data_IF_066306454747
#
_entry.id   IF_066306454747
#
_cell.length_a   1.000
_cell.length_b   1.000
_cell.length_c   1.000
_cell.angle_alpha   90.00
_cell.angle_beta   90.00
_cell.angle_gamma   90.00
#
_symmetry.space_group_name_H-M   'P 1'
#
loop_
_entity.id
_entity.type
_entity.pdbx_description
1 polymer ?
#
# COMPACT_ATOMS: atom_id res chain seq x y z
N UNK A 1 -40.37 9.37 -8.51
CA UNK A 1 -41.16 8.65 -9.69
C UNK A 1 -40.57 7.30 -10.00
N UNK A 2 -41.20 6.42 -9.45
CA UNK A 2 -41.18 4.70 -10.31
C UNK A 2 -40.71 4.51 -12.01
N UNK A 3 -39.81 4.07 -12.61
CA UNK A 3 -40.08 4.29 -13.86
C UNK A 3 -40.17 2.19 -13.80
N UNK A 4 -41.40 2.60 -14.69
CA UNK A 4 -41.51 0.66 -15.12
C UNK A 4 -40.65 0.68 -16.04
N UNK A 5 -39.95 -1.01 -15.82
CA UNK A 5 -39.25 -1.79 -16.70
C UNK A 5 -39.30 -1.74 -18.32
N UNK A 6 -40.83 -1.69 -18.58
CA UNK A 6 -41.26 -1.66 -20.07
C UNK A 6 -40.67 0.20 -20.42
N UNK A 7 -41.12 1.40 -19.64
CA UNK A 7 -40.56 2.71 -20.05
C UNK A 7 -38.84 2.52 -20.31
N UNK A 8 -38.03 1.50 -19.02
CA UNK A 8 -36.44 1.39 -19.75
C UNK A 8 -36.01 1.32 -21.31
N UNK A 9 -36.74 0.11 -20.94
CA UNK A 9 -36.86 -0.98 -22.57
C UNK A 9 -36.88 0.34 -23.50
N UNK A 10 -38.07 0.56 -23.28
CA UNK A 10 -38.62 1.06 -24.85
C UNK A 10 -37.14 2.90 -25.04
N UNK A 11 -36.93 3.26 -23.91
CA UNK A 11 -35.75 4.23 -24.30
C UNK A 11 -34.22 3.79 -24.28
N UNK A 12 -33.92 2.52 -24.12
CA UNK A 12 -32.70 1.39 -24.48
C UNK A 12 -33.21 1.18 -26.05
N UNK A 13 -34.36 1.44 -26.83
CA UNK A 13 -34.60 0.45 -28.20
C UNK A 13 -33.66 1.44 -29.12
N UNK A 14 -33.11 0.17 -29.89
CA UNK A 14 -32.25 0.88 -30.91
C UNK A 14 -30.78 1.24 -30.68
N UNK A 15 -30.28 1.44 -29.28
CA UNK A 15 -28.78 1.21 -29.06
C UNK A 15 -28.20 0.29 -29.01
N UNK A 16 -26.66 0.71 -29.68
CA UNK A 16 -25.72 -0.42 -29.63
C UNK A 16 -25.85 -1.29 -28.36
N UNK A 17 -25.70 -2.56 -28.52
CA UNK A 17 -25.87 -3.82 -27.50
C UNK A 17 -23.97 -3.83 -26.89
N UNK A 18 -23.71 -3.19 -25.74
CA UNK A 18 -22.58 -3.57 -25.04
C UNK A 18 -22.54 -4.92 -24.05
N UNK A 19 -21.10 -5.58 -23.82
CA UNK A 19 -21.01 -6.43 -23.38
C UNK A 19 -20.86 -5.94 -22.06
N UNK A 20 -21.88 -6.40 -20.82
CA UNK A 20 -21.44 -5.50 -19.75
C UNK A 20 -21.27 -6.81 -18.86
N UNK A 21 -20.53 -6.32 -17.95
CA UNK A 21 -20.02 -7.76 -16.75
C UNK A 21 -20.33 -7.12 -15.79
N UNK A 22 -21.22 -7.76 -14.78
CA UNK A 22 -20.92 -7.06 -13.32
C UNK A 22 -20.43 -7.67 -12.01
N UNK A 23 -19.61 -7.03 -11.46
CA UNK A 23 -19.03 -7.44 -9.98
C UNK A 23 -19.50 -6.78 -8.77
N UNK A 24 -19.39 -7.96 -8.15
CA UNK A 24 -19.67 -7.16 -6.48
C UNK A 24 -18.16 -6.65 -6.12
N UNK A 25 -18.27 -5.80 -5.00
CA UNK A 25 -16.85 -5.15 -4.40
C UNK A 25 -17.32 -5.52 -2.68
N UNK A 26 -16.72 -6.47 -1.99
CA UNK A 26 -16.69 -6.23 -0.49
C UNK A 26 -16.13 -5.33 0.27
N UNK A 27 -17.33 -5.04 0.92
CA UNK A 27 -17.88 -3.96 2.14
C UNK A 27 -17.34 -3.97 3.34
N UNK A 28 -16.22 -3.27 3.80
CA UNK A 28 -16.01 -3.27 5.29
C UNK A 28 -17.34 -3.08 6.21
N UNK A 29 -17.00 -3.79 7.52
CA UNK A 29 -18.15 -3.17 8.16
C UNK A 29 -18.26 -1.37 8.55
N UNK A 30 -17.56 -0.89 8.42
CA UNK A 30 -16.97 0.19 8.92
C UNK A 30 -17.55 1.36 7.88
N UNK A 31 -17.37 0.88 6.78
CA UNK A 31 -18.15 1.70 5.55
C UNK A 31 -19.50 1.23 5.55
N UNK A 32 -19.46 0.31 5.53
CA UNK A 32 -21.51 -0.59 5.70
C UNK A 32 -21.92 0.24 6.63
N UNK A 33 -21.56 1.08 7.90
CA UNK A 33 -22.04 1.57 8.77
C UNK A 33 -22.62 3.13 8.47
N UNK A 34 -24.31 3.14 9.16
CA UNK A 34 -24.85 4.48 8.58
C UNK A 34 -23.95 5.89 8.83
N UNK A 35 -22.94 5.92 9.69
CA UNK A 35 -22.02 6.97 10.18
C UNK A 35 -20.95 6.94 9.58
N UNK A 36 -20.74 6.17 8.09
CA UNK A 36 -19.90 6.53 7.08
C UNK A 36 -20.44 7.68 6.05
N UNK A 37 -21.42 7.91 6.06
CA UNK A 37 -21.86 8.97 5.24
C UNK A 37 -22.58 8.39 4.50
N UNK A 38 -22.80 7.02 4.37
CA UNK A 38 -23.62 5.68 3.51
C UNK A 38 -25.39 5.56 4.02
N UNK A 39 -25.78 6.27 2.72
CA UNK A 39 -27.60 6.57 3.25
C UNK A 39 -27.88 5.44 3.64
N UNK A 40 -27.76 4.58 3.25
CA UNK A 40 -28.35 3.40 3.71
C UNK A 40 -28.03 2.32 4.65
N UNK A 41 -26.57 3.25 4.88
CA UNK A 41 -26.00 1.99 5.90
C UNK A 41 -26.60 1.59 6.99
N UNK A 42 -26.12 0.37 7.85
CA UNK A 42 -26.55 -0.39 9.02
C UNK A 42 -26.34 0.42 9.92
N UNK A 43 -27.40 0.65 10.95
CA UNK A 43 -26.63 1.35 12.15
C UNK A 43 -25.66 0.60 12.89
N UNK A 44 -25.36 -1.02 13.19
CA UNK A 44 -24.22 -2.21 14.02
C UNK A 44 -23.67 -3.29 13.29
N UNK A 45 -23.12 -2.70 11.72
CA UNK A 45 -23.04 -4.10 11.39
C UNK A 45 -22.56 -5.16 11.79
N UNK A 46 -21.56 -5.17 13.05
CA UNK A 46 -20.87 -6.12 13.77
C UNK A 46 -21.76 -6.98 14.53
N UNK A 47 -22.57 -6.08 15.00
CA UNK A 47 -24.00 -6.75 15.94
C UNK A 47 -24.57 -7.60 14.98
N UNK A 48 -25.24 -7.06 14.33
CA UNK A 48 -25.95 -7.87 13.34
C UNK A 48 -25.76 -9.21 12.42
N UNK A 49 -24.01 -9.01 11.81
CA UNK A 49 -23.35 -9.82 11.71
C UNK A 49 -23.60 -10.98 12.76
N UNK A 50 -22.79 -10.91 14.04
CA UNK A 50 -22.89 -11.87 14.85
C UNK A 50 -24.89 -12.29 15.27
N UNK A 51 -25.64 -11.74 14.74
CA UNK A 51 -26.60 -12.77 15.41
C UNK A 51 -26.74 -13.37 13.93
N UNK A 52 -26.42 -13.06 13.14
CA UNK A 52 -26.43 -13.91 11.82
C UNK A 52 -25.71 -15.14 11.65
N UNK A 53 -24.59 -14.58 12.89
CA UNK A 53 -23.27 -16.30 12.73
C UNK A 53 -24.11 -17.51 13.98
N UNK A 54 -24.48 -16.85 15.33
CA UNK A 54 -25.02 -17.60 16.34
C UNK A 54 -26.52 -17.17 17.15
N UNK A 55 -26.87 -18.15 16.19
CA UNK A 55 -28.53 -18.01 15.93
C UNK A 55 -28.89 -18.83 17.26
N UNK A 56 -28.10 -19.35 17.37
CA UNK A 56 -28.48 -20.49 19.22
C UNK A 56 -28.44 -19.74 20.12
N UNK A 57 -27.38 -19.35 20.80
CA UNK A 57 -27.12 -18.37 22.08
C UNK A 57 -26.27 -17.30 21.54
N UNK A 58 -27.29 -15.77 20.74
CA UNK A 58 -26.69 -14.82 21.05
C UNK A 58 -26.00 -14.26 21.94
N UNK A 59 -26.38 -13.84 23.32
CA UNK A 59 -26.29 -12.94 23.70
C UNK A 59 -25.15 -13.85 24.72
N UNK A 60 -24.87 -14.96 24.96
CA UNK A 60 -24.17 -15.65 25.83
C UNK A 60 -22.53 -16.09 24.63
N UNK A 61 -23.00 -16.01 23.79
CA UNK A 61 -21.60 -15.94 22.59
C UNK A 61 -21.16 -13.71 22.53
N UNK A 62 -22.25 -13.16 22.40
CA UNK A 62 -21.77 -11.57 22.42
C UNK A 62 -21.18 -11.32 23.77
N UNK A 63 -21.46 -11.69 24.94
CA UNK A 63 -20.59 -11.27 25.65
C UNK A 63 -19.23 -12.03 26.05
N UNK A 64 -19.40 -13.05 25.60
CA UNK A 64 -18.11 -14.04 25.71
C UNK A 64 -17.16 -13.53 24.52
N UNK A 65 -17.64 -12.89 23.58
CA UNK A 65 -16.84 -11.86 22.30
C UNK A 65 -16.33 -10.81 23.05
N UNK A 66 -17.27 -9.90 23.74
CA UNK A 66 -16.68 -8.97 24.55
C UNK A 66 -15.68 -9.05 25.69
N UNK A 67 -15.96 -9.91 26.51
CA UNK A 67 -14.99 -10.11 27.29
C UNK A 67 -13.34 -10.61 26.64
N UNK A 68 -13.62 -11.18 25.53
CA UNK A 68 -12.25 -11.63 24.70
C UNK A 68 -11.07 -10.86 24.30
N UNK A 69 -12.30 -9.40 23.75
CA UNK A 69 -11.78 -8.10 22.91
C UNK A 69 -11.16 -7.49 24.26
N UNK A 70 -11.78 -7.03 25.62
CA UNK A 70 -11.31 -6.27 27.02
C UNK A 70 -10.58 -7.23 27.42
N UNK A 71 -10.09 -8.41 27.85
CA UNK A 71 -8.76 -9.22 28.20
C UNK A 71 -7.54 -9.56 27.24
N UNK A 72 -8.01 -8.70 25.91
CA UNK A 72 -7.11 -8.23 25.11
C UNK A 72 -6.09 -7.36 24.86
N UNK A 73 -7.12 -6.35 25.01
CA UNK A 73 -6.76 -5.03 25.92
C UNK A 73 -6.49 -4.79 27.63
N UNK A 74 -6.15 -5.97 28.11
CA UNK A 74 -5.33 -5.67 29.44
C UNK A 74 -6.88 -5.70 30.37
N UNK A 75 -8.21 -5.24 30.08
CA UNK A 75 -9.05 -5.13 31.32
C UNK A 75 -9.14 -6.55 32.06
N UNK A 76 -9.69 -6.65 33.20
CA UNK A 76 -9.59 -7.89 34.47
C UNK A 76 -11.09 -8.32 34.00
N UNK A 77 -11.45 -9.23 33.00
CA UNK A 77 -12.93 -9.59 33.13
C UNK A 77 -13.03 -10.75 33.05
N UNK A 78 -13.49 -11.76 33.90
CA UNK A 78 -13.49 -13.18 34.94
C UNK A 78 -14.65 -13.45 33.61
N UNK A 79 -15.01 -14.78 34.04
CA UNK A 79 -16.11 -15.69 33.62
C UNK A 79 -17.47 -14.93 34.52
N UNK A 80 -17.02 -15.19 35.69
CA UNK A 80 -18.01 -14.61 36.08
C UNK A 80 -18.75 -13.16 35.56
N UNK A 81 -18.18 -12.42 35.30
CA UNK A 81 -18.86 -11.07 34.69
C UNK A 81 -19.33 -11.46 33.50
N UNK A 82 -19.21 -12.42 32.75
CA UNK A 82 -19.66 -12.81 31.47
C UNK A 82 -21.29 -13.36 32.18
N UNK A 83 -21.44 -14.27 33.01
CA UNK A 83 -22.65 -14.99 33.79
C UNK A 83 -23.19 -13.69 34.09
N UNK A 84 -22.65 -12.60 34.93
CA UNK A 84 -23.56 -11.19 35.70
C UNK A 84 -24.18 -10.65 34.34
N UNK A 85 -23.35 -10.58 33.19
CA UNK A 85 -23.60 -9.38 32.01
C UNK A 85 -24.64 -10.15 31.60
N UNK A 86 -24.58 -11.36 31.24
CA UNK A 86 -26.08 -12.29 30.42
C UNK A 86 -27.38 -11.63 31.26
N UNK A 87 -26.99 -12.32 33.05
CA UNK A 87 -28.77 -12.33 33.62
C UNK A 87 -28.75 -10.74 33.52
N UNK A 88 -27.86 -9.78 33.86
CA UNK A 88 -28.10 -8.40 33.62
C UNK A 88 -29.36 -7.98 32.53
N UNK A 89 -28.81 -8.30 31.24
CA UNK A 89 -28.88 -8.41 30.39
C UNK A 89 -30.59 -8.93 29.79
N UNK A 90 -31.12 -10.14 30.11
CA UNK A 90 -32.11 -10.26 30.82
C UNK A 90 -33.32 -10.06 31.15
N UNK A 91 -32.42 -9.46 32.11
CA UNK A 91 -33.41 -8.80 33.28
C UNK A 91 -34.05 -7.39 32.92
N UNK A 92 -32.85 -6.56 31.68
CA UNK A 92 -33.16 -5.35 31.13
C UNK A 92 -34.16 -5.80 30.68
N UNK A 93 -34.05 -6.85 29.73
CA UNK A 93 -34.90 -6.83 28.35
C UNK A 93 -36.26 -6.97 28.70
N UNK A 94 -36.07 -8.24 30.40
CA UNK A 94 -37.78 -8.45 30.98
C UNK A 94 -38.31 -6.81 31.32
N UNK A 95 -37.79 -6.02 32.16
CA UNK A 95 -38.23 -4.85 32.29
C UNK A 95 -38.56 -3.86 31.51
N UNK A 96 -38.13 -3.79 30.18
CA UNK A 96 -38.32 -3.03 29.37
C UNK A 96 -39.54 -4.00 28.19
N UNK A 97 -40.03 -5.22 28.40
CA UNK A 97 -41.04 -5.26 27.60
C UNK A 97 -40.64 -6.66 26.49
N UNK A 98 -39.48 -6.85 26.82
CA UNK A 98 -38.75 -7.19 25.38
C UNK A 98 -38.57 -8.60 25.28
N UNK A 99 -39.00 -9.73 24.10
CA UNK A 99 -39.18 -10.99 24.47
C UNK A 99 -37.78 -11.93 24.62
N UNK A 100 -36.57 -10.77 23.96
CA UNK A 100 -35.16 -11.15 23.93
C UNK A 100 -34.69 -10.29 24.40
N UNK A 101 -33.00 -9.77 24.87
CA UNK A 101 -32.11 -8.56 24.93
C UNK A 101 -31.68 -8.60 23.14
N UNK A 102 -31.54 -7.12 23.34
CA UNK A 102 -30.74 -6.46 21.86
C UNK A 102 -29.95 -5.48 22.66
N UNK A 103 -29.04 -5.17 21.47
CA UNK A 103 -27.89 -4.43 21.91
C UNK A 103 -27.57 -3.17 22.52
N UNK A 104 -28.87 -2.63 23.16
CA UNK A 104 -28.87 -1.83 24.10
C UNK A 104 -28.94 -2.21 25.40
N UNK A 105 -29.85 -3.74 25.69
CA UNK A 105 -29.84 -4.20 27.15
C UNK A 105 -28.45 -4.59 27.29
N UNK A 106 -27.44 -5.31 26.06
CA UNK A 106 -26.45 -5.91 26.25
C UNK A 106 -25.62 -4.63 26.54
N UNK A 107 -25.84 -3.33 25.81
CA UNK A 107 -24.38 -2.60 26.01
C UNK A 107 -24.31 -2.06 27.17
N UNK A 108 -26.07 -2.11 27.95
CA UNK A 108 -26.33 -1.40 29.11
C UNK A 108 -25.72 -2.25 30.59
N UNK A 109 -25.64 -3.54 30.20
CA UNK A 109 -25.13 -4.64 30.95
C UNK A 109 -23.76 -4.91 31.16
N UNK A 110 -22.61 -4.71 29.59
CA UNK A 110 -21.17 -4.49 29.84
C UNK A 110 -21.41 -3.26 30.15
N UNK A 111 -21.59 -2.16 30.61
CA UNK A 111 -21.11 -0.68 30.88
C UNK A 111 -20.89 -1.45 32.53
N UNK A 112 -22.38 -1.27 33.32
CA UNK A 112 -22.71 -1.90 34.46
C UNK A 112 -21.50 -3.25 35.17
N UNK A 113 -21.02 -4.13 34.64
CA UNK A 113 -20.36 -5.08 34.88
C UNK A 113 -19.01 -5.49 34.83
N UNK A 114 -18.62 -5.04 33.35
CA UNK A 114 -17.39 -5.29 32.80
C UNK A 114 -16.88 -4.33 32.37
N UNK A 115 -17.21 -2.63 32.76
CA UNK A 115 -16.87 -1.72 32.09
C UNK A 115 -16.58 -0.78 33.51
N UNK A 116 -16.88 -1.09 34.55
CA UNK A 116 -17.07 -0.81 35.75
C UNK A 116 -17.97 0.73 35.58
N UNK A 117 -18.78 0.83 34.82
CA UNK A 117 -19.46 2.55 34.24
C UNK A 117 -18.36 3.09 33.40
N UNK A 118 -17.35 3.33 33.15
CA UNK A 118 -16.78 3.77 31.73
C UNK A 118 -16.86 3.89 30.59
N UNK A 119 -16.98 4.82 29.68
CA UNK A 119 -17.23 4.99 28.56
C UNK A 119 -16.20 4.26 27.58
N UNK A 120 -15.11 4.52 28.17
CA UNK A 120 -13.64 3.88 27.66
C UNK A 120 -13.91 2.53 26.83
N UNK A 121 -14.06 1.51 27.65
CA UNK A 121 -13.84 0.48 27.24
C UNK A 121 -15.91 0.05 26.17
N UNK A 122 -16.48 0.68 26.42
CA UNK A 122 -17.85 0.95 25.38
C UNK A 122 -17.41 1.36 24.09
N UNK A 123 -16.56 2.50 24.14
CA UNK A 123 -16.41 3.32 22.94
C UNK A 123 -15.22 2.29 22.18
N UNK A 124 -14.46 1.15 22.69
CA UNK A 124 -13.47 0.31 22.13
C UNK A 124 -14.18 -0.90 21.76
N UNK A 125 -15.35 -1.52 22.18
CA UNK A 125 -16.04 -2.05 21.99
C UNK A 125 -17.55 -1.98 20.77
N UNK A 126 -17.41 -0.57 20.68
CA UNK A 126 -18.45 -0.19 19.73
C UNK A 126 -17.69 0.20 18.54
N UNK A 127 -16.27 0.23 18.58
CA UNK A 127 -16.04 0.12 16.92
C UNK A 127 -15.37 -0.87 16.89
N UNK A 128 -15.03 -1.54 17.74
CA UNK A 128 -14.11 -3.12 17.47
C UNK A 128 -15.12 -4.25 16.66
N UNK A 129 -16.78 -4.10 17.68
CA UNK A 129 -17.46 -4.86 18.07
C UNK A 129 -18.72 -4.80 16.70
N UNK A 130 -19.34 -3.71 17.52
CA UNK A 130 -20.72 -3.06 17.05
C UNK A 130 -20.58 -2.96 15.70
N UNK A 131 -19.52 -2.10 15.34
CA UNK A 131 -19.43 -1.65 13.84
C UNK A 131 -18.95 -2.76 13.67
N UNK A 132 -17.51 -3.18 13.92
CA UNK A 132 -17.12 -3.79 13.11
C UNK A 132 -15.68 -3.62 12.56
N UNK A 133 -14.60 -4.41 12.31
CA UNK A 133 -13.46 -4.10 11.17
C UNK A 133 -13.33 -5.22 10.13
N UNK A 134 -14.52 -6.31 9.70
CA UNK A 134 -14.54 -7.23 9.29
C UNK A 134 -14.68 -6.83 7.92
N UNK A 135 -13.83 -7.11 6.99
CA UNK A 135 -14.54 -7.30 5.20
C UNK A 135 -14.76 -8.41 4.82
N UNK A 136 -16.14 -7.78 4.34
CA UNK A 136 -16.73 -8.69 3.66
C UNK A 136 -16.01 -9.82 2.39
N UNK A 137 -16.82 -11.03 1.95
CA UNK A 137 -16.18 -11.74 1.32
C UNK A 137 -17.34 -11.81 0.12
N UNK A 138 -16.79 -12.35 -1.03
CA UNK A 138 -17.37 -12.36 -2.31
C UNK A 138 -17.13 -13.58 -3.02
N UNK A 139 -17.83 -14.61 -3.33
CA UNK A 139 -18.16 -15.62 -3.99
C UNK A 139 -16.93 -15.88 -5.14
N UNK A 140 -15.85 -16.78 -5.40
CA UNK A 140 -15.00 -16.95 -6.09
C UNK A 140 -15.53 -17.29 -7.47
N UNK A 141 -16.76 -17.75 -7.97
CA UNK A 141 -17.56 -17.35 -9.62
C UNK A 141 -18.19 -16.35 -9.60
N UNK A 142 -17.91 -15.22 -8.45
CA UNK A 142 -17.82 -13.69 -9.13
C UNK A 142 -17.61 -13.57 -10.16
N UNK A 143 -18.06 -12.69 -11.40
CA UNK A 143 -17.41 -11.89 -12.50
C UNK A 143 -16.48 -10.81 -11.62
N UNK A 144 -14.98 -10.98 -12.00
CA UNK A 144 -14.40 -10.46 -11.45
C UNK A 144 -13.76 -9.44 -12.62
N UNK A 145 -13.31 -8.29 -12.56
CA UNK A 145 -12.27 -8.01 -13.69
C UNK A 145 -11.07 -8.07 -14.02
N UNK A 146 -10.39 -8.59 -15.38
CA UNK A 146 -9.01 -9.38 -15.10
C UNK A 146 -8.44 -9.40 -14.25
N UNK A 147 -8.13 -7.49 -14.10
CA UNK A 147 -7.08 -7.21 -13.13
C UNK A 147 -7.09 -7.55 -12.07
N UNK A 148 -7.99 -8.03 -11.15
CA UNK A 148 -8.75 -7.93 -10.02
C UNK A 148 -8.66 -9.85 -9.95
N UNK A 149 -8.70 -10.57 -10.77
CA UNK A 149 -8.51 -11.74 -10.91
C UNK A 149 -7.16 -12.14 -11.06
N UNK A 150 -6.13 -11.18 -11.45
CA UNK A 150 -4.91 -11.21 -11.56
C UNK A 150 -3.91 -10.79 -9.94
N UNK A 151 -4.82 -10.14 -9.38
CA UNK A 151 -4.20 -9.28 -7.81
C UNK A 151 -4.32 -10.49 -7.38
N UNK A 152 -5.48 -11.31 -7.34
CA UNK A 152 -6.18 -12.51 -6.24
C UNK A 152 -5.37 -13.71 -6.16
N UNK A 153 -4.56 -13.75 -7.98
CA UNK A 153 -3.96 -14.65 -8.06
C UNK A 153 -2.82 -14.81 -7.50
N UNK A 154 -2.05 -13.54 -7.40
CA UNK A 154 -0.97 -12.86 -6.40
C UNK A 154 -1.05 -13.09 -5.00
N UNK A 155 -1.60 -12.45 -4.91
CA UNK A 155 -2.02 -12.58 -3.68
C UNK A 155 -2.19 -14.01 -3.23
N UNK A 156 -2.72 -14.77 -3.35
CA UNK A 156 -2.46 -16.62 -2.96
C UNK A 156 -1.39 -16.85 -3.22
N UNK A 157 -0.55 -16.42 -4.37
CA UNK A 157 0.77 -16.94 -4.32
C UNK A 157 2.02 -16.30 -3.29
N UNK A 158 1.17 -15.15 -2.97
CA UNK A 158 2.67 -14.41 -2.18
C UNK A 158 2.16 -14.54 -0.85
N UNK A 159 0.80 -15.12 -0.81
CA UNK A 159 0.52 -15.46 0.68
C UNK A 159 -0.16 -13.68 1.21
N UNK A 160 -0.26 -13.04 0.90
CA UNK A 160 -0.69 -11.70 1.00
C UNK A 160 -2.22 -11.29 1.35
N UNK A 161 -2.61 -11.85 2.62
CA UNK A 161 -3.84 -11.42 2.59
C UNK A 161 -4.33 -9.97 2.66
N UNK A 162 -5.63 -9.47 1.87
CA UNK A 162 -5.67 -8.24 2.26
C UNK A 162 -6.69 -7.88 3.80
N UNK A 163 -6.43 -6.95 4.50
CA UNK A 163 -7.63 -6.74 5.92
C UNK A 163 -7.49 -5.34 5.67
N UNK A 164 -8.72 -5.02 6.42
CA UNK A 164 -9.21 -3.88 7.14
C UNK A 164 -8.41 -3.25 7.97
N UNK A 165 -7.85 -3.77 8.84
CA UNK A 165 -6.81 -3.43 10.10
C UNK A 165 -5.84 -3.06 9.17
N UNK A 166 -5.37 -1.76 9.81
CA UNK A 166 -3.95 -1.42 9.24
C UNK A 166 -2.69 -2.92 9.54
N UNK A 167 -1.94 -3.25 9.07
CA UNK A 167 -0.82 -4.25 9.21
C UNK A 167 0.07 -3.97 8.89
N UNK A 168 1.09 -3.60 9.49
CA UNK A 168 2.53 -3.57 9.89
C UNK A 168 2.99 -4.83 9.02
N UNK A 169 3.86 -4.91 7.42
CA UNK A 169 4.54 -6.05 7.36
C UNK A 169 6.45 -5.56 7.02
N UNK A 170 7.17 -6.34 7.70
CA UNK A 170 8.80 -6.46 7.02
C UNK A 170 9.05 -7.54 6.36
N UNK A 171 9.42 -6.84 5.51
CA UNK A 171 9.82 -7.91 3.95
C UNK A 171 11.55 -7.54 4.14
N UNK A 172 11.94 -9.08 3.55
CA UNK A 172 13.51 -9.37 3.67
C UNK A 172 13.52 -9.33 1.95
N UNK A 173 13.97 -8.58 1.15
CA UNK A 173 14.13 -8.93 -0.03
C UNK A 173 15.21 -9.47 -1.00
N UNK A 174 15.99 -10.73 -0.32
CA UNK A 174 16.86 -11.62 0.09
C UNK A 174 16.06 -13.17 -0.40
N UNK A 175 14.70 -12.94 0.09
CA UNK A 175 13.62 -14.10 -0.01
C UNK A 175 12.65 -13.85 -0.93
N UNK A 176 12.96 -14.79 -2.18
CA UNK A 176 11.61 -14.47 -3.27
C UNK A 176 10.74 -13.80 -3.56
N UNK A 177 9.82 -14.59 -2.18
CA UNK A 177 8.57 -14.29 -1.83
C UNK A 177 8.54 -13.09 -1.44
N UNK A 178 8.87 -12.32 -0.39
CA UNK A 178 9.11 -11.31 0.08
C UNK A 178 9.40 -10.23 -1.08
N UNK A 179 10.40 -10.50 -2.07
CA UNK A 179 10.68 -9.53 -3.16
C UNK A 179 9.53 -9.44 -3.94
N UNK A 180 8.97 -10.75 -3.96
CA UNK A 180 7.48 -10.81 -4.70
C UNK A 180 6.36 -9.95 -4.26
N UNK A 181 6.11 -10.02 -3.14
CA UNK A 181 5.28 -8.99 -1.92
C UNK A 181 6.01 -7.60 -2.41
N UNK A 182 7.03 -7.25 -1.94
CA UNK A 182 7.52 -5.80 -2.63
C UNK A 182 6.92 -5.52 -3.71
N UNK A 183 7.29 -6.27 -5.05
CA UNK A 183 6.93 -5.60 -6.25
C UNK A 183 5.67 -5.89 -6.58
N UNK A 184 4.25 -6.42 -5.72
CA UNK A 184 3.18 -6.25 -5.87
C UNK A 184 3.16 -5.18 -5.48
N UNK A 185 2.98 -4.39 -4.17
CA UNK A 185 3.14 -3.84 -3.59
C UNK A 185 3.68 -2.59 -4.22
N UNK A 186 4.52 -2.34 -4.80
CA UNK A 186 5.39 -1.27 -5.75
C UNK A 186 4.70 -0.57 -7.11
N UNK A 187 3.90 -2.27 -7.45
CA UNK A 187 3.15 -2.23 -9.18
C UNK A 187 1.88 -1.72 -8.40
N UNK A 188 0.85 -1.88 -7.74
CA UNK A 188 -0.33 -1.65 -7.23
C UNK A 188 -0.28 0.12 -6.96
N UNK A 189 0.84 0.67 -6.31
CA UNK A 189 0.84 1.83 -5.84
C UNK A 189 1.29 3.07 -6.97
N UNK A 190 2.14 2.08 -8.28
CA UNK A 190 1.83 2.80 -9.28
C UNK A 190 0.73 2.84 -10.37
N UNK A 191 -0.34 2.02 -10.33
CA UNK A 191 -1.64 2.00 -10.81
C UNK A 191 -2.21 2.73 -9.64
N UNK A 192 -1.85 3.41 -8.51
CA UNK A 192 -2.66 4.39 -7.64
C UNK A 192 -4.04 3.23 -6.96
N UNK A 193 -3.39 2.66 -7.10
CA UNK A 193 -3.95 1.55 -6.00
C UNK A 193 -3.25 1.41 -4.35
N UNK A 194 -3.02 2.34 -3.30
CA UNK A 194 -2.65 2.19 -2.05
C UNK A 194 -2.89 0.89 -1.37
N UNK A 195 -2.84 0.17 -1.71
CA UNK A 195 -3.01 -1.16 -0.82
C UNK A 195 -1.83 -1.00 0.64
N UNK A 196 -0.73 -0.71 0.08
CA UNK A 196 0.44 -0.35 1.37
C UNK A 196 1.44 1.03 1.04
N UNK A 197 1.65 1.58 1.94
CA UNK A 197 2.81 2.64 2.40
C UNK A 197 3.85 1.97 2.78
N UNK A 198 4.98 2.71 1.74
CA UNK A 198 6.26 2.17 2.78
C UNK A 198 6.65 3.28 4.16
N UNK A 199 6.97 2.65 5.11
CA UNK A 199 7.39 3.06 6.57
C UNK A 199 9.07 3.05 6.49
N UNK A 200 9.78 4.34 6.97
CA UNK A 200 10.70 4.71 6.71
C UNK A 200 11.20 3.81 8.37
N UNK A 201 11.74 2.70 8.19
CA UNK A 201 12.56 2.19 9.60
C UNK A 201 13.04 2.82 10.30
N UNK A 202 13.21 3.05 11.39
CA UNK A 202 14.18 3.33 12.21
C UNK A 202 15.80 2.48 12.07
N UNK A 203 16.50 3.13 11.61
CA UNK A 203 17.42 2.06 12.08
C UNK A 203 18.02 1.22 10.68
N UNK A 204 17.40 0.42 9.72
CA UNK A 204 18.32 0.40 8.19
C UNK A 204 18.76 0.79 7.63
N UNK A 205 20.15 0.58 7.96
CA UNK A 205 21.05 0.91 6.65
C UNK A 205 21.15 0.08 5.45
N UNK A 206 20.18 -1.28 5.48
CA UNK A 206 20.24 -2.21 4.22
C UNK A 206 19.36 -1.86 3.12
N UNK A 207 19.48 -1.71 2.33
CA UNK A 207 18.75 -2.05 1.18
C UNK A 207 17.52 -3.34 0.59
N UNK A 208 17.97 -4.36 1.59
CA UNK A 208 17.44 -5.67 1.75
C UNK A 208 16.05 -5.07 2.47
N UNK A 209 15.63 -4.57 3.19
CA UNK A 209 14.72 -4.49 4.22
C UNK A 209 13.42 -3.52 4.15
N UNK A 210 12.53 -3.60 3.52
CA UNK A 210 10.99 -3.29 3.28
C UNK A 210 10.28 -2.96 4.51
N UNK A 211 9.58 -2.27 5.40
CA UNK A 211 8.34 -1.97 6.20
C UNK A 211 7.42 -1.41 5.09
N UNK A 212 6.23 -2.22 5.72
CA UNK A 212 4.94 -1.38 4.67
C UNK A 212 3.87 -1.93 5.78
N UNK A 213 3.29 -0.28 5.48
CA UNK A 213 1.55 -0.50 6.57
C UNK A 213 0.58 -1.16 5.31
N UNK A 214 0.31 -1.88 5.46
CA UNK A 214 -0.93 -2.59 4.31
C UNK A 214 -2.14 -1.87 5.41
N UNK A 215 -3.07 -1.70 4.09
CA UNK A 215 -4.72 -1.48 4.77
C UNK A 215 -5.31 -1.41 3.07
N UNK A 216 -6.89 -2.56 3.11
CA UNK A 216 -7.38 -2.13 2.51
C UNK A 216 -9.05 -1.91 2.56
N UNK A 217 -8.94 -0.94 1.98
CA UNK A 217 -10.74 -0.28 1.74
C UNK A 217 -10.98 -0.83 0.51
N UNK A 218 -12.48 -0.70 0.44
CA UNK A 218 -13.58 -1.13 -0.49
C UNK A 218 -12.91 0.12 -1.50
N UNK A 219 -12.94 1.31 -1.71
CA UNK A 219 -12.47 1.99 -2.75
C UNK A 219 -11.24 1.43 -3.76
N UNK A 220 -10.10 0.41 -2.83
CA UNK A 220 -9.54 0.26 -3.71
C UNK A 220 -10.13 -0.64 -5.16
N UNK A 221 -10.95 -1.39 -4.50
CA UNK A 221 -11.91 -2.23 -5.72
C UNK A 221 -12.14 -1.86 -6.66
N UNK A 222 -12.80 -0.31 -6.32
CA UNK A 222 -12.84 0.27 -7.53
C UNK A 222 -11.79 0.78 -8.29
N UNK A 223 -10.78 1.54 -7.40
CA UNK A 223 -9.39 1.53 -8.69
C UNK A 223 -8.91 0.43 -9.25
N UNK A 224 -8.87 -0.90 -8.67
CA UNK A 224 -8.44 -1.70 -9.74
C UNK A 224 -9.66 -1.76 -10.78
N UNK A 225 -10.58 -1.70 -10.94
CA UNK A 225 -11.87 -1.77 -12.01
C UNK A 225 -11.03 -0.47 -12.62
N UNK A 226 -10.87 0.85 -12.43
CA UNK A 226 -10.46 1.81 -12.80
C UNK A 226 -9.03 2.02 -13.68
N UNK A 227 -8.07 0.65 -13.16
CA UNK A 227 -7.17 0.31 -13.36
C UNK A 227 -6.77 -0.55 -14.67
N UNK A 228 -7.78 -1.08 -14.80
CA UNK A 228 -8.17 -2.01 -15.64
C UNK A 228 -8.24 -1.56 -17.15
N UNK A 229 -8.06 -0.18 -17.37
CA UNK A 229 -8.12 0.35 -19.01
C UNK A 229 -6.32 0.22 -19.18
N UNK A 230 -5.48 -0.34 -18.23
CA UNK A 230 -3.89 -0.20 -18.63
C UNK A 230 -3.55 -2.00 -19.06
N UNK A 231 -4.27 -2.83 -18.32
CA UNK A 231 -3.99 -3.66 -18.73
C UNK A 231 -4.63 -5.10 -18.09
N UNK A 232 -4.65 -6.15 -18.35
CA UNK A 232 -5.55 -7.27 -17.76
C UNK A 232 -4.26 -8.10 -16.34
N UNK A 233 -2.91 -7.77 -16.29
CA UNK A 233 -2.45 -8.73 -15.40
C UNK A 233 -1.43 -7.01 -14.64
N UNK A 234 -1.45 -7.21 -13.27
CA UNK A 234 -0.77 -6.21 -12.72
C UNK A 234 0.41 -6.30 -13.14
N UNK A 235 1.13 -6.61 -14.03
CA UNK A 235 2.37 -6.47 -14.70
C UNK A 235 2.49 -5.64 -15.74
N UNK A 236 1.53 -5.95 -16.72
CA UNK A 236 1.10 -5.59 -17.80
C UNK A 236 0.57 -4.00 -17.68
N UNK A 237 -0.51 -3.79 -16.73
CA UNK A 237 -1.16 -2.49 -16.62
C UNK A 237 -0.22 -1.41 -15.88
N UNK A 238 1.16 -1.62 -15.06
CA UNK A 238 2.05 -1.27 -13.77
C UNK A 238 2.97 -0.85 -15.45
N UNK A 239 3.08 -1.69 -16.27
CA UNK A 239 4.13 -1.47 -17.53
C UNK A 239 3.58 -0.48 -18.26
N UNK A 240 2.24 -0.66 -18.60
CA UNK A 240 1.72 0.75 -19.62
C UNK A 240 1.23 2.02 -18.90
N UNK A 241 1.20 1.93 -17.71
CA UNK A 241 1.14 3.03 -16.87
C UNK A 241 2.48 4.01 -16.63
N UNK A 242 3.64 3.25 -16.37
CA UNK A 242 4.36 3.58 -16.35
C UNK A 242 4.95 4.33 -17.70
N UNK A 243 5.18 3.48 -18.40
CA UNK A 243 5.42 3.83 -19.99
C UNK A 243 4.54 5.46 -20.30
N UNK A 244 3.45 5.63 -20.01
CA UNK A 244 2.48 6.61 -20.25
C UNK A 244 2.98 7.89 -19.41
N UNK A 245 3.27 7.37 -18.63
CA UNK A 245 3.24 8.60 -17.52
C UNK A 245 4.65 9.28 -17.37
N UNK A 246 5.80 7.99 -18.08
CA UNK A 246 6.97 8.60 -18.77
C UNK A 246 7.34 9.86 -19.82
N UNK A 247 5.64 9.45 -20.63
CA UNK A 247 6.23 10.82 -22.05
C UNK A 247 5.06 11.50 -21.58
N UNK A 248 4.15 11.31 -20.72
CA UNK A 248 3.69 12.68 -20.31
C UNK A 248 4.27 13.78 -19.22
N UNK A 249 5.30 13.32 -18.67
CA UNK A 249 6.34 13.70 -17.30
C UNK A 249 6.51 14.84 -18.14
N UNK A 250 6.77 16.22 -17.25
CA UNK A 250 7.26 17.17 -17.68
C UNK A 250 8.79 17.72 -17.20
N UNK A 251 8.73 17.36 -16.15
CA UNK A 251 10.42 17.60 -15.41
C UNK A 251 10.79 16.33 -15.11
N UNK A 252 12.12 16.64 -15.07
CA UNK A 252 13.68 15.94 -15.21
C UNK A 252 12.71 14.82 -13.63
N UNK A 253 12.55 15.56 -12.38
CA UNK A 253 12.84 15.04 -11.61
C UNK A 253 11.48 13.80 -11.24
N UNK A 254 10.74 14.38 -12.19
CA UNK A 254 9.27 13.38 -12.12
C UNK A 254 9.80 11.69 -12.72
N UNK A 255 10.28 12.29 -13.92
CA UNK A 255 11.22 10.75 -14.68
C UNK A 255 11.90 10.16 -13.87
N UNK A 256 13.00 10.57 -13.36
CA UNK A 256 13.49 10.39 -11.98
C UNK A 256 12.82 9.61 -11.12
N UNK A 257 12.19 10.13 -10.35
CA UNK A 257 11.40 9.19 -8.98
C UNK A 257 10.63 8.32 -10.13
N UNK A 258 9.99 8.41 -11.06
CA UNK A 258 9.59 7.31 -12.10
C UNK A 258 10.47 6.06 -12.28
N UNK A 259 11.40 6.44 -13.07
CA UNK A 259 12.85 5.46 -12.71
C UNK A 259 13.22 4.42 -11.85
N UNK A 260 13.45 5.04 -10.18
CA UNK A 260 13.34 4.66 -9.50
C UNK A 260 12.02 3.66 -9.12
N UNK A 261 10.80 4.08 -8.98
CA UNK A 261 9.74 3.52 -8.78
C UNK A 261 9.17 2.03 -9.92
N UNK A 262 9.50 2.21 -11.25
CA UNK A 262 9.84 1.04 -11.85
C UNK A 262 10.90 -0.32 -11.60
N UNK A 263 12.48 0.55 -10.78
CA UNK A 263 12.74 -0.84 -10.82
C UNK A 263 12.49 -1.17 -9.71
N UNK A 264 12.45 -0.34 -8.50
CA UNK A 264 10.91 -0.99 -6.91
C UNK A 264 9.82 -1.94 -7.51
N UNK A 265 9.57 -1.89 -8.90
CA UNK A 265 8.30 -2.45 -9.23
C UNK A 265 8.19 -3.65 -9.80
N UNK A 266 9.73 -3.61 -10.11
CA UNK A 266 10.25 -4.51 -11.38
C UNK A 266 10.25 -4.68 -12.61
N UNK A 267 9.76 -4.03 -13.32
CA UNK A 267 9.60 -3.31 -15.04
C UNK A 267 10.55 -3.06 -15.83
N UNK A 268 11.45 -4.85 -16.08
CA UNK A 268 12.17 -3.99 -17.23
C UNK A 268 11.54 -3.43 -18.64
N UNK A 269 10.49 -4.05 -19.14
CA UNK A 269 9.70 -3.37 -19.80
C UNK A 269 9.41 -2.10 -20.37
N UNK A 270 9.18 -1.54 -19.53
CA UNK A 270 8.79 -0.13 -19.34
C UNK A 270 10.42 0.83 -18.88
N UNK A 271 11.16 0.11 -18.67
CA UNK A 271 12.23 1.18 -18.30
C UNK A 271 13.16 1.70 -19.70
N UNK A 272 12.80 0.94 -20.59
CA UNK A 272 13.68 1.80 -21.86
C UNK A 272 12.81 3.02 -22.67
N UNK A 273 12.07 3.13 -22.27
CA UNK A 273 10.24 4.63 -22.37
C UNK A 273 11.13 5.28 -21.55
N UNK A 274 11.33 4.80 -19.97
CA UNK A 274 11.38 5.95 -18.84
C UNK A 274 12.56 6.35 -18.95
N UNK A 275 13.93 5.64 -19.36
CA UNK A 275 15.04 6.11 -20.04
C UNK A 275 15.17 6.90 -20.91
N UNK A 276 14.46 6.26 -22.10
CA UNK A 276 14.59 8.04 -22.78
C UNK A 276 14.08 9.11 -22.48
N UNK A 277 12.79 9.11 -21.85
CA UNK A 277 12.34 10.37 -21.58
C UNK A 277 13.52 11.29 -20.56
N UNK A 278 14.00 10.38 -20.27
CA UNK A 278 14.51 10.77 -19.00
C UNK A 278 15.93 11.61 -19.60
N UNK A 279 16.79 10.97 -20.59
CA UNK A 279 17.69 11.16 -21.46
C UNK A 279 17.22 12.45 -22.48
N UNK A 280 16.01 12.60 -22.80
CA UNK A 280 15.39 13.67 -23.52
C UNK A 280 15.32 14.88 -22.74
N UNK A 281 15.14 14.62 -21.32
CA UNK A 281 14.48 16.02 -20.33
C UNK A 281 15.47 16.31 -19.56
N UNK A 282 16.88 15.43 -19.62
CA UNK A 282 18.17 15.62 -18.78
C UNK A 282 18.67 16.55 -20.04
N UNK A 283 18.97 15.90 -21.63
CA UNK A 283 19.26 17.04 -22.51
C UNK A 283 18.67 18.90 -22.70
N UNK A 284 17.67 18.62 -22.19
CA UNK A 284 16.53 19.73 -22.23
C UNK A 284 16.72 20.68 -21.01
N UNK A 285 17.12 20.29 -20.02
CA UNK A 285 17.05 20.89 -18.93
C UNK A 285 18.64 21.58 -18.37
N UNK A 286 18.45 22.89 -18.14
CA UNK A 286 19.91 23.77 -18.26
C UNK A 286 20.16 24.10 -16.22
N UNK A 287 19.11 24.02 -16.06
CA UNK A 287 19.21 24.49 -14.52
C UNK A 287 19.64 23.82 -13.57
N UNK A 288 20.92 24.29 -13.16
CA UNK A 288 21.70 23.27 -12.32
C UNK A 288 20.49 22.94 -11.14
N UNK A 289 19.86 23.69 -10.24
CA UNK A 289 19.35 23.05 -8.95
C UNK A 289 18.26 21.99 -9.68
N UNK A 290 17.43 22.09 -11.07
CA UNK A 290 17.15 20.75 -11.08
C UNK A 290 17.84 19.58 -10.89
N UNK A 291 18.95 19.89 -11.96
CA UNK A 291 19.62 18.10 -12.17
C UNK A 291 20.36 18.26 -10.71
N UNK A 292 21.05 18.96 -9.74
CA UNK A 292 21.00 18.70 -8.24
C UNK A 292 19.84 17.90 -7.54
N UNK A 293 18.64 18.65 -7.77
CA UNK A 293 17.15 17.92 -7.52
C UNK A 293 16.91 16.11 -7.80
N UNK A 294 17.43 15.74 -9.15
CA UNK A 294 17.03 14.94 -9.71
C UNK A 294 18.12 13.70 -9.71
N UNK A 295 19.97 13.61 -9.22
CA UNK A 295 20.54 13.16 -8.97
C UNK A 295 20.52 12.15 -7.84
N UNK A 296 20.20 12.23 -6.45
CA UNK A 296 19.60 11.96 -5.66
C UNK A 296 18.45 10.30 -5.72
N UNK A 297 17.67 10.81 -6.33
CA UNK A 297 16.96 9.75 -7.18
C UNK A 297 17.28 8.90 -8.19
N UNK A 298 18.54 9.24 -8.96
CA UNK A 298 18.63 8.49 -10.10
C UNK A 298 20.31 7.51 -9.50
N UNK A 299 20.89 8.18 -8.26
CA UNK A 299 21.85 7.36 -7.67
C UNK A 299 21.44 6.54 -6.75
N UNK A 300 20.30 6.21 -6.38
CA UNK A 300 19.50 5.36 -5.54
C UNK A 300 19.02 4.03 -6.71
N UNK A 301 18.86 4.46 -7.85
CA UNK A 301 18.07 3.98 -9.00
C UNK A 301 19.32 2.79 -9.42
N UNK A 302 20.32 3.50 -9.48
CA UNK A 302 21.26 2.25 -9.90
C UNK A 302 21.87 1.47 -8.55
N UNK A 303 21.58 1.69 -7.44
CA UNK A 303 21.76 1.02 -6.42
C UNK A 303 21.00 -0.25 -6.30
N UNK A 304 19.33 0.07 -6.79
CA UNK A 304 18.53 -0.85 -6.61
C UNK A 304 18.22 -1.74 -8.26
N UNK A 305 19.10 -1.63 -9.11
CA UNK A 305 18.92 -2.12 -10.40
C UNK A 305 19.79 -3.23 -10.09
N UNK A 306 21.16 -3.17 -9.65
CA UNK A 306 22.28 -4.35 -9.52
C UNK A 306 21.69 -5.18 -8.22
N UNK A 307 20.85 -5.02 -7.05
CA UNK A 307 20.01 -5.80 -6.25
C UNK A 307 19.19 -6.94 -7.37
N UNK A 308 18.48 -6.38 -8.24
CA UNK A 308 17.76 -6.70 -8.69
C UNK A 308 17.29 -7.20 -10.06
N UNK A 309 18.89 -7.49 -10.61
CA UNK A 309 19.30 -7.64 -11.71
C UNK A 309 19.26 -7.16 -13.29
N UNK A 310 19.19 -6.21 -12.95
CA UNK A 310 18.94 -4.81 -14.21
C UNK A 310 19.72 -4.27 -14.26
N UNK A 311 20.05 -3.85 -15.80
CA UNK A 311 21.00 -3.75 -16.58
C UNK A 311 21.39 -1.66 -16.07
N UNK A 312 21.69 -1.86 -14.58
CA UNK A 312 22.36 -0.72 -13.82
C UNK A 312 23.63 0.36 -15.10
N UNK A 313 23.98 -0.22 -15.86
CA UNK A 313 25.21 0.58 -16.70
C UNK A 313 24.56 1.76 -17.38
N UNK A 314 23.24 1.84 -17.85
CA UNK A 314 22.61 2.76 -18.28
C UNK A 314 22.21 3.93 -17.85
N UNK A 315 21.66 3.22 -16.40
CA UNK A 315 21.23 4.65 -15.58
C UNK A 315 22.52 5.07 -14.18
N UNK A 316 23.87 4.26 -14.51
CA UNK A 316 24.79 4.74 -13.91
C UNK A 316 25.61 5.95 -15.30
N UNK A 317 25.54 5.16 -15.94
CA UNK A 317 26.03 6.35 -17.02
C UNK A 317 25.13 8.03 -17.36
N UNK A 318 23.82 7.60 -16.95
CA UNK A 318 22.78 8.72 -17.29
C UNK A 318 23.27 9.66 -15.80
N UNK A 319 23.60 9.21 -14.37
CA UNK A 319 23.81 9.70 -13.49
C UNK A 319 25.27 10.38 -13.42
N UNK A 320 26.01 9.75 -13.89
CA UNK A 320 27.83 10.10 -14.00
C UNK A 320 27.59 11.22 -14.94
N UNK A 321 26.97 11.47 -16.19
CA UNK A 321 26.56 12.73 -16.89
C UNK A 321 25.81 14.01 -16.62
N UNK A 322 24.83 13.59 -15.46
CA UNK A 322 24.41 14.75 -14.68
C UNK A 322 24.98 15.22 -13.32
N UNK A 323 25.74 14.63 -12.95
CA UNK A 323 27.07 14.99 -12.21
C UNK A 323 27.62 15.82 -12.34
N UNK A 324 28.71 15.39 -13.41
CA UNK A 324 29.11 16.21 -14.42
C UNK A 324 29.08 17.48 -14.35
N UNK A 325 27.60 17.49 -15.08
CA UNK A 325 26.80 18.97 -15.50
C UNK A 325 26.55 19.88 -14.32
N UNK A 326 26.28 18.74 -13.26
CA UNK A 326 26.19 19.93 -11.86
C UNK A 326 27.47 20.24 -11.37
N UNK A 327 28.73 19.62 -11.36
CA UNK A 327 29.80 20.37 -11.09
C UNK A 327 30.12 21.76 -11.77
N UNK A 328 29.79 21.27 -13.07
CA UNK A 328 30.32 22.10 -13.98
C UNK A 328 29.39 23.39 -14.25
N UNK A 329 27.89 23.41 -13.85
CA UNK A 329 27.17 24.36 -13.53
C UNK A 329 27.20 24.91 -12.24
N UNK A 330 27.81 24.31 -11.61
CA UNK A 330 27.31 25.25 -9.99
C UNK A 330 27.74 26.04 -9.94
N UNK A 331 29.09 26.68 -10.33
CA UNK A 331 29.56 28.07 -9.79
C UNK A 331 29.23 29.39 -10.61
N UNK A 332 28.76 29.50 -11.48
CA UNK A 332 27.73 30.53 -11.82
C UNK A 332 26.24 30.22 -11.31
N UNK A 333 25.93 28.98 -11.18
CA UNK A 333 24.40 28.76 -10.26
C UNK A 333 24.34 29.36 -8.96
N UNK A 334 25.49 29.89 -8.16
CA UNK A 334 25.77 30.41 -7.61
C UNK A 334 25.43 31.62 -6.77
N UNK A 335 25.83 32.54 -7.95
CA UNK A 335 25.92 33.53 -8.47
C UNK A 335 24.40 34.83 -8.01
N UNK A 336 24.37 35.40 -7.59
CA UNK A 336 23.06 36.19 -7.45
C UNK A 336 22.02 35.78 -6.54
N UNK A 337 22.09 34.97 -5.66
CA UNK A 337 20.97 34.29 -5.24
C UNK A 337 20.28 35.01 -3.60
N UNK A 338 19.30 35.39 -3.49
CA UNK A 338 19.05 35.60 -1.79
C UNK A 338 18.92 34.49 -0.79
N UNK A 339 18.72 34.94 0.28
CA UNK A 339 18.63 34.29 1.19
C UNK A 339 17.82 32.82 1.74
N UNK A 340 17.17 32.23 0.64
CA UNK A 340 16.07 31.89 0.20
C UNK A 340 16.24 30.89 -0.51
N UNK A 341 16.84 31.05 -1.93
CA UNK A 341 17.40 30.70 -2.92
C UNK A 341 18.55 29.80 -2.65
N UNK A 342 19.73 30.29 -1.81
CA UNK A 342 20.63 30.20 -1.37
C UNK A 342 20.75 28.68 -0.15
N UNK A 343 19.06 29.09 0.70
CA UNK A 343 18.97 27.71 1.24
C UNK A 343 18.24 26.95 0.66
N UNK A 344 17.95 26.53 -0.56
CA UNK A 344 17.05 25.88 -1.20
C UNK A 344 18.36 25.13 -2.16
N UNK A 345 19.02 25.83 -2.76
CA UNK A 345 20.14 25.20 -3.21
C UNK A 345 21.38 24.61 -2.61
N UNK A 346 21.38 24.61 -1.07
CA UNK A 346 22.41 23.93 -0.11
C UNK A 346 22.00 23.25 0.07
N UNK A 347 20.14 23.11 0.39
CA UNK A 347 19.63 21.44 0.56
C UNK A 347 19.84 20.55 -1.03
N UNK A 348 20.27 21.02 -2.27
CA UNK A 348 19.98 20.52 -3.43
C UNK A 348 21.41 19.82 -3.19
N UNK A 349 22.49 20.46 -2.66
CA UNK A 349 23.98 20.32 -3.04
C UNK A 349 24.36 19.01 -1.86
N UNK A 350 23.64 19.35 -0.45
CA UNK A 350 23.97 18.45 0.46
C UNK A 350 23.71 17.13 -0.15
N UNK A 351 22.29 17.11 -0.31
CA UNK A 351 21.39 15.92 -1.32
C UNK A 351 22.73 15.28 -2.22
N UNK A 352 22.90 16.70 -3.48
CA UNK A 352 23.96 15.48 -4.36
C UNK A 352 25.20 15.25 -3.80
N UNK A 353 25.85 15.50 -2.69
CA UNK A 353 27.71 15.24 -2.23
C UNK A 353 27.05 13.78 -1.72
N UNK A 354 25.65 13.58 -1.10
CA UNK A 354 25.49 12.05 -0.56
C UNK A 354 25.51 11.58 -1.21
N UNK A 355 24.99 11.19 -2.86
CA UNK A 355 24.61 10.81 -3.80
C UNK A 355 26.44 10.69 -4.49
N UNK A 356 27.00 11.54 -4.65
CA UNK A 356 28.33 10.97 -5.17
C UNK A 356 28.86 10.43 -4.50
N UNK A 357 28.87 10.38 -3.21
CA UNK A 357 29.75 9.01 -2.46
C UNK A 357 29.03 7.77 -2.34
N UNK A 358 27.75 7.80 -2.87
CA UNK A 358 27.01 6.40 -3.00
C UNK A 358 27.13 6.22 -4.53
N UNK A 359 27.58 6.61 -5.44
CA UNK A 359 27.76 6.58 -6.70
C UNK A 359 29.27 5.95 -6.93
N UNK A 360 30.12 6.50 -6.02
CA UNK A 360 31.61 6.19 -6.31
C UNK A 360 31.92 4.64 -5.29
N UNK A 361 31.00 4.22 -4.30
CA UNK A 361 31.10 3.36 -3.54
C UNK A 361 30.57 1.81 -4.49
N UNK A 362 29.37 2.26 -5.42
CA UNK A 362 28.75 1.48 -6.30
C UNK A 362 29.71 1.05 -7.27
N UNK A 363 30.40 1.41 -7.60
CA UNK A 363 31.49 1.38 -8.48
C UNK A 363 32.69 0.57 -8.52
N UNK A 364 32.76 0.51 -7.19
CA UNK A 364 34.32 0.08 -6.17
C UNK A 364 33.54 -1.19 -5.69
N UNK A 365 32.19 -1.30 -5.49
CA UNK A 365 31.21 -2.96 -5.16
C UNK A 365 31.56 -3.74 -6.68
N UNK A 366 31.18 -2.75 -7.94
CA UNK A 366 31.24 -3.83 -9.13
C UNK A 366 32.77 -4.21 -9.93
N UNK A 367 33.59 -4.00 -9.35
CA UNK A 367 35.03 -4.39 -9.70
C UNK A 367 35.08 -5.63 -8.75
N UNK A 368 34.77 -7.40 -9.48
CA UNK A 368 35.43 -8.26 -8.64
C UNK A 368 37.13 -8.66 -8.78
N UNK A 369 37.37 -8.36 -7.95
CA UNK A 369 39.04 -7.95 -7.47
C UNK A 369 39.85 -9.09 -8.38
N UNK A 370 40.87 -8.76 -9.52
CA UNK A 370 41.57 -8.79 -10.54
C UNK A 370 42.88 -8.67 -9.07
N UNK A 371 43.32 -9.07 -8.56
CA UNK A 371 44.23 -9.87 -8.29
C UNK A 371 44.82 -11.28 -7.93
N UNK A 372 44.91 -11.64 -9.34
CA UNK A 372 45.45 -13.00 -9.46
C UNK A 372 47.08 -13.04 -10.34
N UNK A 373 47.77 -12.87 -9.86
CA UNK A 373 48.90 -13.48 -10.59
C UNK A 373 49.98 -12.79 -11.11
N UNK A 374 51.43 -12.14 -11.21
CA UNK A 374 52.49 -12.81 -11.91
C UNK A 374 53.47 -12.90 -10.93
N UNK A 375 54.53 -13.04 -10.64
CA UNK A 375 54.99 -14.61 -11.25
C UNK A 375 55.95 -15.86 -10.19
N UNK A 376 56.74 -16.61 -10.81
CA UNK A 376 57.24 -17.56 -10.06
C UNK A 376 58.97 -17.87 -10.12
N UNK A 377 59.95 -18.42 -9.11
CA UNK A 377 60.48 -19.11 -9.75
C UNK A 377 61.75 -18.69 -8.83
N UNK A 378 62.30 -20.00 -7.42
CA UNK A 378 63.63 -19.75 -7.22
C UNK A 378 63.91 -20.72 -5.78
N UNK A 379 63.87 -21.80 -6.14
CA UNK A 379 64.63 -22.60 -5.26
C UNK A 379 66.73 -22.75 -6.09
N UNK A 380 67.49 -22.13 -4.88
CA UNK A 380 68.53 -23.20 -4.79
C UNK A 380 68.77 -23.51 -3.31
N UNK A 381 69.23 -24.45 -3.07
CA UNK A 381 70.44 -25.14 -2.24
C UNK A 381 70.94 -24.63 -1.01
N UNK A 382 70.79 -26.16 0.21
CA UNK A 382 70.53 -25.57 1.38
C UNK A 382 70.81 -27.08 1.93
#
# INVERSE_FOLDING_TARGET
>A
RRSTATADRQLLKGLPKVKTALTWVPWTHRRLARRSGYGAGVASPGWYGHLFDAPDRPIERWMTKVAGLLRAEDYAVSSAHVIEAVRLAEGLATVRGRPLAGLAETTDAIRAVMGDGSEAPLSLIHERLVVGEVLGEVPPDTPAVPLQRDIDRSQRSLRLKPAALEREVELDLRKETDAGRSRLLHRLRLLGIPWGEPVRSRGSTGTFRETWLLHWEPELSVRVAEAGIWGTTVLSAATAKAASDAVGAMALAEVTALAERCLLAGLPDALPVVMRALSDRAALDADVGHLAQALPALVRSVRYGDVRGTDGAALHEVATGLAERVFVGLPPACVGLDADGAAELRGHLDATHQAVALLDQSATDAQPGNESGDEPGGEPGG
#
